data_IF_037747974289
#
_entry.id   IF_037747974289
#
_cell.length_a   1.000
_cell.length_b   1.000
_cell.length_c   1.000
_cell.angle_alpha   90.00
_cell.angle_beta   90.00
_cell.angle_gamma   90.00
#
_symmetry.space_group_name_H-M   'P 1'
#
loop_
_entity.id
_entity.type
_entity.pdbx_description
1 polymer ?
#
# COMPACT_ATOMS: atom_id res chain seq x y z
N UNK A 1 -11.40 11.30 -11.94
CA UNK A 1 -11.13 12.75 -12.83
C UNK A 1 -10.03 13.25 -13.52
N UNK A 2 -9.16 13.59 -12.54
CA UNK A 2 -7.78 14.01 -13.12
C UNK A 2 -6.95 13.33 -14.54
N UNK A 3 -6.65 11.77 -13.75
CA UNK A 3 -6.52 10.86 -14.41
C UNK A 3 -7.35 10.27 -15.95
N UNK A 4 -8.45 10.38 -15.91
CA UNK A 4 -9.34 10.25 -16.75
C UNK A 4 -9.38 11.29 -18.06
N UNK A 5 -9.50 12.27 -17.27
CA UNK A 5 -9.22 13.63 -18.68
C UNK A 5 -8.00 13.90 -18.96
N UNK A 6 -6.81 13.76 -18.32
CA UNK A 6 -5.18 12.76 -19.11
C UNK A 6 -5.62 11.89 -20.07
N UNK A 7 -6.23 10.63 -19.78
CA UNK A 7 -6.21 10.23 -20.70
C UNK A 7 -7.16 10.00 -22.21
N UNK A 8 -8.19 11.30 -21.54
CA UNK A 8 -9.08 11.30 -22.90
C UNK A 8 -8.05 12.15 -23.30
N UNK A 9 -7.12 13.26 -22.86
CA UNK A 9 -6.19 14.26 -23.97
C UNK A 9 -5.24 13.11 -24.73
N UNK A 10 -5.04 11.69 -24.44
CA UNK A 10 -4.34 10.83 -25.06
C UNK A 10 -2.40 11.13 -23.92
N UNK A 11 -2.73 11.41 -22.94
CA UNK A 11 -1.59 11.21 -21.97
C UNK A 11 -1.94 9.96 -21.31
N UNK A 12 -1.20 9.38 -21.13
CA UNK A 12 -0.54 7.75 -20.17
C UNK A 12 -0.07 8.51 -18.42
N UNK A 13 -0.87 9.20 -17.59
CA UNK A 13 -0.03 9.74 -16.15
C UNK A 13 -0.28 8.47 -15.58
N UNK A 14 0.95 8.39 -14.58
CA UNK A 14 0.89 7.17 -13.94
C UNK A 14 -0.22 7.49 -12.44
N UNK A 15 -1.46 6.80 -11.79
CA UNK A 15 -2.04 7.15 -11.11
C UNK A 15 -0.62 6.00 -9.30
N UNK A 16 -0.77 7.32 -8.53
CA UNK A 16 -0.02 6.70 -7.25
C UNK A 16 -1.27 6.50 -5.92
N UNK A 17 -1.02 5.53 -5.30
CA UNK A 17 -2.08 5.57 -4.40
C UNK A 17 -1.40 5.27 -2.75
N UNK A 18 -0.96 6.11 -2.04
CA UNK A 18 -0.29 6.51 -0.82
C UNK A 18 -1.42 6.13 0.33
N UNK A 19 -2.60 5.90 0.18
CA UNK A 19 -3.64 5.73 1.13
C UNK A 19 -4.08 4.35 1.60
N UNK A 20 -2.64 3.71 2.28
CA UNK A 20 -2.67 1.91 2.84
C UNK A 20 -4.16 1.82 3.68
N UNK A 21 -5.14 2.22 3.92
CA UNK A 21 -6.34 2.15 4.49
C UNK A 21 -7.56 2.33 3.69
N UNK A 22 -7.61 2.92 2.38
CA UNK A 22 -8.58 3.15 1.88
C UNK A 22 -8.10 3.15 0.39
N UNK A 23 -7.14 2.63 -0.02
CA UNK A 23 -6.52 2.70 -1.32
C UNK A 23 -7.47 1.86 -2.60
N UNK A 24 -7.13 2.23 -3.49
CA UNK A 24 -8.03 1.79 -4.59
C UNK A 24 -7.40 1.34 -5.97
N UNK A 25 -6.10 0.82 -5.65
CA UNK A 25 -5.71 -0.17 -6.77
C UNK A 25 -5.48 -1.41 -6.38
N UNK A 26 -5.37 -1.92 -5.35
CA UNK A 26 -5.60 -3.07 -4.67
C UNK A 26 -5.79 -2.95 -3.31
N UNK A 27 -5.48 -3.98 -2.42
CA UNK A 27 -6.26 -4.48 -1.44
C UNK A 27 -5.63 -3.40 -0.33
N UNK A 28 -6.10 -3.01 0.86
CA UNK A 28 -5.64 -2.38 1.55
C UNK A 28 -4.37 -2.57 2.34
N UNK A 29 -3.46 -1.87 2.96
CA UNK A 29 -2.22 -2.18 3.93
C UNK A 29 -1.06 -1.97 2.07
N UNK A 30 -1.58 -1.13 0.88
CA UNK A 30 -0.36 -1.30 -0.29
C UNK A 30 -0.29 0.00 -0.39
N UNK A 31 0.93 0.34 -0.76
CA UNK A 31 1.27 1.63 -1.59
C UNK A 31 1.53 1.08 -3.17
N UNK A 32 0.79 1.68 -3.96
CA UNK A 32 0.88 1.07 -5.26
C UNK A 32 0.75 2.29 -6.07
N UNK A 33 0.74 1.70 -7.83
CA UNK A 33 0.82 2.73 -8.80
C UNK A 33 0.52 2.07 -10.15
N UNK A 34 -0.34 2.46 -11.04
CA UNK A 34 -0.51 2.35 -12.46
C UNK A 34 -0.83 3.04 -13.30
N UNK A 35 -0.49 2.71 -14.30
CA UNK A 35 -1.15 3.63 -15.42
C UNK A 35 -1.63 3.98 -16.08
N UNK A 36 -2.35 4.78 -16.25
CA UNK A 36 -3.96 5.23 -16.75
C UNK A 36 -3.89 5.36 -18.25
N UNK A 37 -4.06 4.67 -18.58
CA UNK A 37 -3.82 4.96 -20.31
C UNK A 37 -5.07 5.03 -21.07
N UNK A 38 -6.17 4.53 -20.20
CA UNK A 38 -7.55 5.04 -20.81
C UNK A 38 -8.65 5.45 -19.91
N UNK A 39 -9.40 6.25 -20.41
CA UNK A 39 -10.07 6.69 -19.02
C UNK A 39 -11.09 5.35 -18.23
N UNK A 40 -10.89 5.59 -17.13
CA UNK A 40 -11.26 5.32 -16.13
C UNK A 40 -12.82 4.24 -16.09
N UNK A 41 -12.81 3.39 -16.36
CA UNK A 41 -14.63 2.66 -16.31
C UNK A 41 -14.86 2.89 -15.23
N UNK A 42 -16.66 3.23 -15.31
CA UNK A 42 -17.47 3.33 -14.03
C UNK A 42 -17.91 2.57 -12.96
N UNK A 43 -17.86 1.44 -14.50
CA UNK A 43 -17.91 -0.07 -13.50
C UNK A 43 -16.78 -0.71 -12.89
N UNK A 44 -15.69 -0.88 -13.80
CA UNK A 44 -14.40 -2.08 -13.55
C UNK A 44 -13.51 -0.83 -12.86
N UNK A 45 -13.78 0.19 -13.17
CA UNK A 45 -13.02 1.33 -12.39
C UNK A 45 -11.52 1.70 -12.60
N UNK A 46 -10.40 1.41 -12.01
CA UNK A 46 -9.26 1.72 -12.13
C UNK A 46 -8.32 0.29 -12.68
N UNK A 47 -7.55 0.40 -13.92
CA UNK A 47 -7.65 -1.24 -14.70
C UNK A 47 -5.73 -1.81 -13.63
N UNK A 48 -6.39 -3.01 -13.32
CA UNK A 48 -5.51 -4.01 -12.48
C UNK A 48 -4.35 -4.57 -13.16
N UNK A 49 -3.86 -4.56 -14.85
CA UNK A 49 -3.49 -5.16 -15.26
C UNK A 49 -1.97 -5.18 -15.22
N UNK A 50 -1.35 -4.28 -14.63
CA UNK A 50 -0.10 -4.26 -14.06
C UNK A 50 0.43 -3.40 -12.77
N UNK A 51 -0.33 -3.55 -11.96
CA UNK A 51 -0.11 -2.59 -10.87
C UNK A 51 1.29 -3.29 -10.15
N UNK A 52 1.89 -1.94 -9.70
CA UNK A 52 2.84 -2.12 -8.90
C UNK A 52 2.67 -1.96 -7.90
N UNK A 53 2.80 -2.55 -6.81
CA UNK A 53 2.02 -2.72 -5.16
C UNK A 53 3.82 -2.93 -4.35
N UNK A 54 3.80 -2.14 -3.38
CA UNK A 54 4.57 -2.78 -1.74
C UNK A 54 3.85 -3.00 -0.88
N UNK A 55 3.85 -3.80 -0.16
CA UNK A 55 3.00 -4.17 1.09
C UNK A 55 3.96 -3.95 2.34
N UNK A 56 2.76 -2.93 2.74
CA UNK A 56 3.09 -2.18 4.56
C UNK A 56 2.34 -3.28 5.22
N UNK A 57 1.28 -3.93 5.07
CA UNK A 57 0.31 -4.97 5.67
C UNK A 57 -0.77 -4.55 7.52
N UNK A 58 -0.41 -3.11 6.90
CA UNK A 58 -1.48 -2.19 7.89
C UNK A 58 -2.16 -1.08 7.35
N UNK A 59 -3.53 -1.33 7.82
CA UNK A 59 -4.23 -0.03 7.70
C UNK A 59 -3.99 1.39 8.25
N UNK A 60 -2.70 1.06 8.80
CA UNK A 60 -2.12 2.50 9.30
C UNK A 60 -1.06 3.08 10.00
N UNK A 61 -0.41 4.08 8.95
CA UNK A 61 1.20 3.96 8.64
C UNK A 61 1.93 4.35 10.69
N UNK A 62 0.61 4.91 11.72
CA UNK A 62 1.34 4.84 12.68
C UNK A 62 1.92 3.83 13.21
N UNK A 63 1.73 2.36 13.12
CA UNK A 63 2.26 0.89 13.51
C UNK A 63 4.05 1.00 13.57
N UNK A 64 4.65 1.73 12.43
CA UNK A 64 5.49 1.59 11.52
C UNK A 64 6.21 2.62 10.74
N UNK A 65 5.74 4.07 11.38
CA UNK A 65 6.22 5.51 10.29
C UNK A 65 7.32 4.91 9.69
N UNK A 66 8.59 4.15 9.62
CA UNK A 66 9.53 4.44 9.34
C UNK A 66 9.81 3.41 8.08
N UNK A 67 9.58 1.95 7.95
CA UNK A 67 8.64 1.12 6.98
C UNK A 67 7.90 1.89 5.76
N UNK A 68 6.83 2.64 6.27
CA UNK A 68 5.70 3.54 5.47
C UNK A 68 6.88 4.13 4.69
N UNK A 69 7.71 5.26 5.02
CA UNK A 69 8.74 6.02 4.50
C UNK A 69 9.03 5.14 3.81
N UNK A 70 9.97 4.08 3.59
CA UNK A 70 10.89 3.09 3.20
C UNK A 70 9.99 2.38 2.17
N UNK A 71 8.98 2.31 1.93
CA UNK A 71 8.30 1.64 0.83
C UNK A 71 7.89 3.02 0.08
N UNK A 72 7.49 4.08 0.54
CA UNK A 72 7.31 5.51 -0.78
C UNK A 72 8.56 5.58 -1.54
N UNK A 73 9.90 5.77 -0.65
CA UNK A 73 10.90 5.56 -1.58
C UNK A 73 11.35 4.98 -2.49
N UNK A 74 11.19 3.20 -2.11
CA UNK A 74 10.92 2.21 -3.29
C UNK A 74 10.22 2.34 -4.27
N UNK A 75 8.80 2.91 -3.73
CA UNK A 75 7.95 2.94 -5.33
C UNK A 75 8.40 3.96 -6.27
N UNK A 76 8.64 5.22 -5.37
CA UNK A 76 9.53 6.51 -6.33
C UNK A 76 10.66 6.06 -6.95
N UNK A 77 11.49 5.41 -6.90
CA UNK A 77 12.51 4.99 -7.13
C UNK A 77 12.20 4.19 -8.53
N UNK A 78 11.21 2.99 -8.30
CA UNK A 78 11.31 2.71 -9.30
C UNK A 78 10.37 3.25 -10.13
N UNK A 79 9.40 4.02 -10.41
CA UNK A 79 8.59 4.95 -11.00
C UNK A 79 9.59 5.87 -11.67
N UNK A 80 10.84 6.20 -10.73
CA UNK A 80 11.94 7.18 -11.87
C UNK A 80 12.30 6.18 -12.54
N UNK A 81 12.94 4.93 -12.52
CA UNK A 81 13.72 4.21 -13.39
C UNK A 81 12.57 3.82 -14.65
N UNK A 82 11.56 3.72 -14.27
CA UNK A 82 10.63 3.60 -15.68
C UNK A 82 10.10 4.55 -16.18
N UNK A 83 10.41 5.98 -15.92
CA UNK A 83 10.09 7.48 -16.54
C UNK A 83 11.57 7.53 -17.43
N UNK A 84 12.90 7.29 -17.12
CA UNK A 84 14.34 7.04 -17.54
C UNK A 84 13.98 6.37 -18.70
N UNK A 85 13.63 5.16 -18.92
CA UNK A 85 13.15 4.48 -20.32
C UNK A 85 11.82 4.94 -20.79
N UNK A 86 10.81 5.64 -20.27
CA UNK A 86 9.79 5.79 -21.35
C UNK A 86 9.09 7.39 -21.16
N UNK A 87 9.76 7.88 -22.23
CA UNK A 87 9.55 9.34 -22.35
C UNK A 87 7.95 10.12 -22.38
N UNK A 88 7.26 9.24 -22.95
CA UNK A 88 6.00 9.48 -22.78
C UNK A 88 5.11 9.72 -21.36
N UNK A 89 5.64 8.19 -20.98
CA UNK A 89 5.38 8.09 -19.60
C UNK A 89 5.42 9.40 -18.78
N UNK A 90 6.81 9.83 -18.56
CA UNK A 90 7.38 11.19 -17.98
C UNK A 90 6.82 12.37 -18.04
N UNK A 91 6.28 12.52 -19.46
CA UNK A 91 5.92 13.54 -19.61
C UNK A 91 4.39 13.91 -19.75
N UNK A 92 4.04 12.86 -19.25
CA UNK A 92 2.57 12.86 -18.28
C UNK A 92 2.36 12.57 -17.15
N UNK A 93 3.27 12.39 -16.35
CA UNK A 93 3.30 13.03 -15.25
C UNK A 93 3.12 12.09 -13.93
N UNK A 94 2.70 12.18 -12.99
CA UNK A 94 2.01 11.30 -11.72
C UNK A 94 0.79 12.21 -11.22
N UNK A 95 -0.63 11.26 -10.80
CA UNK A 95 -1.23 12.00 -10.02
C UNK A 95 -1.35 11.29 -8.52
N UNK A 96 -1.25 11.57 -7.39
CA UNK A 96 -0.96 11.31 -6.28
C UNK A 96 -1.92 11.04 -5.08
N UNK A 97 -2.56 10.05 -4.60
CA UNK A 97 -3.85 10.57 -3.81
C UNK A 97 -2.60 10.15 -2.17
N UNK A 98 -3.13 10.53 -1.38
CA UNK A 98 -2.84 10.07 -0.06
C UNK A 98 -3.66 9.91 0.82
N UNK A 99 -3.04 9.68 2.10
CA UNK A 99 -4.52 9.58 3.34
C UNK A 99 -4.57 10.97 4.04
N UNK A 100 -5.74 10.63 4.03
CA UNK A 100 -6.42 11.70 5.47
C UNK A 100 -6.50 12.41 6.22
N UNK A 101 -4.57 11.93 6.68
CA UNK A 101 -3.90 12.10 7.90
C UNK A 101 -3.29 13.11 7.63
N UNK A 102 -3.71 14.40 8.65
CA UNK A 102 -2.91 15.65 8.15
C UNK A 102 -2.30 16.63 8.85
N UNK A 103 -2.53 16.13 10.43
CA UNK A 103 -1.99 16.60 11.76
C UNK A 103 -0.48 15.50 12.24
N UNK A 104 0.36 16.56 13.32
CA UNK A 104 1.30 15.17 13.70
C UNK A 104 2.21 15.00 12.64
N UNK A 105 2.27 13.33 13.01
CA UNK A 105 2.66 12.66 12.16
C UNK A 105 2.34 12.33 10.62
N UNK A 106 1.27 12.58 10.80
CA UNK A 106 0.57 12.80 9.31
C UNK A 106 1.13 13.67 8.24
N UNK A 107 1.07 14.78 9.08
CA UNK A 107 1.46 15.84 8.08
C UNK A 107 3.20 15.76 7.78
N UNK A 108 3.95 15.02 8.55
CA UNK A 108 5.20 15.04 8.30
C UNK A 108 5.16 14.02 7.15
N UNK A 109 4.87 13.22 7.35
CA UNK A 109 4.19 11.95 5.94
C UNK A 109 3.78 12.73 4.80
N UNK A 110 2.77 13.98 4.73
CA UNK A 110 2.56 14.32 3.16
C UNK A 110 3.68 14.82 3.45
N UNK A 111 4.61 16.13 4.24
CA UNK A 111 5.87 16.58 3.27
C UNK A 111 7.13 15.56 2.84
N UNK A 112 7.25 14.44 3.63
CA UNK A 112 7.98 13.40 2.73
C UNK A 112 7.32 13.00 1.54
N UNK A 113 6.03 12.69 1.25
CA UNK A 113 5.33 11.85 -0.09
C UNK A 113 5.52 13.60 -1.37
N UNK A 114 5.80 14.65 -0.55
CA UNK A 114 5.85 15.78 -1.81
C UNK A 114 7.71 15.86 -2.33
N UNK A 115 8.61 15.69 -1.27
CA UNK A 115 9.94 15.32 -1.03
C UNK A 115 10.40 13.95 -1.56
N UNK A 116 9.94 13.13 -1.46
CA UNK A 116 10.29 11.31 -1.94
C UNK A 116 9.95 11.85 -3.69
N UNK A 117 8.56 11.74 -4.15
CA UNK A 117 7.80 11.89 -5.31
C UNK A 117 8.05 13.19 -6.37
N UNK A 118 8.89 14.11 -5.55
CA UNK A 118 9.35 15.44 -6.14
C UNK A 118 7.92 16.14 -6.73
N UNK A 119 6.94 16.27 -5.93
CA UNK A 119 5.75 16.69 -6.17
C UNK A 119 5.96 18.71 -6.98
N UNK A 120 5.26 18.83 -7.75
CA UNK A 120 5.61 20.03 -8.28
C UNK A 120 4.44 20.84 -8.37
N UNK A 121 2.73 20.39 -8.19
CA UNK A 121 1.80 20.88 -7.32
C UNK A 121 1.15 20.36 -5.99
N UNK A 122 0.62 20.85 -5.42
CA UNK A 122 0.21 19.95 -4.30
C UNK A 122 -1.95 20.77 -3.66
N UNK A 123 -2.21 19.99 -4.53
CA UNK A 123 -3.66 20.66 -4.49
C UNK A 123 -4.29 20.08 -2.91
N UNK A 124 -4.79 21.13 -2.48
CA UNK A 124 -5.36 21.19 -0.91
C UNK A 124 -7.21 21.23 -0.33
N UNK A 125 -7.28 20.25 -0.68
CA UNK A 125 -8.90 19.64 -0.56
C UNK A 125 -9.58 20.69 0.97
N UNK A 126 -10.35 21.60 0.83
CA UNK A 126 -10.80 21.96 1.63
C UNK A 126 -10.76 22.32 3.25
N UNK A 127 -9.19 22.56 3.13
CA UNK A 127 -8.44 22.52 4.60
C UNK A 127 -7.89 23.50 4.53
N UNK A 128 -8.36 24.73 5.28
CA UNK A 128 -7.07 26.25 5.04
C UNK A 128 -5.98 26.19 5.84
N UNK A 129 -6.21 25.63 6.98
CA UNK A 129 -5.02 25.55 8.44
C UNK A 129 -3.94 24.61 7.45
N UNK A 130 -4.02 23.39 6.81
CA UNK A 130 -3.42 22.66 6.01
C UNK A 130 -2.64 23.60 4.67
N UNK A 131 -3.29 23.99 4.11
CA UNK A 131 -3.54 24.68 2.80
C UNK A 131 -1.57 25.69 3.50
N UNK A 132 -2.80 26.57 4.67
CA UNK A 132 -1.41 27.76 4.98
C UNK A 132 -0.28 26.96 4.99
N UNK A 133 0.13 25.85 5.73
CA UNK A 133 0.83 25.00 6.66
C UNK A 133 2.16 24.40 5.33
N UNK A 134 1.00 23.92 4.51
CA UNK A 134 2.18 23.25 3.36
C UNK A 134 2.52 24.54 2.09
N UNK A 135 2.18 25.64 1.98
CA UNK A 135 2.28 26.41 1.25
C UNK A 135 3.62 27.19 2.26
N UNK A 136 3.27 27.18 3.55
CA UNK A 136 4.80 27.93 4.50
C UNK A 136 5.93 26.80 4.28
N UNK A 137 5.39 25.87 4.38
CA UNK A 137 6.65 24.92 4.44
C UNK A 137 7.55 24.84 3.07
N UNK A 138 6.75 24.93 1.90
CA UNK A 138 7.79 24.63 0.81
C UNK A 138 7.62 26.35 0.17
N UNK A 139 7.71 27.13 1.02
CA UNK A 139 7.52 28.50 0.29
C UNK A 139 9.48 28.78 -0.29
N UNK A 140 10.48 28.18 0.23
CA UNK A 140 11.86 28.14 0.07
C UNK A 140 11.82 27.47 -1.73
N UNK A 141 10.49 26.55 -2.35
CA UNK A 141 10.70 25.45 -2.81
C UNK A 141 10.02 26.45 -4.07
N UNK A 142 10.55 27.21 -5.35
CA UNK A 142 9.83 27.68 -6.38
C UNK A 142 9.04 27.11 -6.94
N UNK A 143 9.30 25.88 -7.18
CA UNK A 143 9.22 24.95 -8.32
C UNK A 143 7.91 23.96 -7.48
N UNK A 144 7.37 24.26 -6.27
CA UNK A 144 5.87 23.68 -5.93
C UNK A 144 5.01 24.44 -5.89
N UNK A 145 3.67 24.48 -6.37
CA UNK A 145 2.58 25.07 -6.36
C UNK A 145 1.70 24.36 -5.19
N UNK A 146 1.38 25.23 -4.30
CA UNK A 146 0.69 24.54 -3.59
C UNK A 146 -1.29 25.27 -3.71
N UNK A 147 -1.75 24.82 -4.27
CA UNK A 147 -2.93 25.04 -4.76
C UNK A 147 -4.47 24.55 -3.68
N UNK A 148 -5.05 26.06 -3.37
CA UNK A 148 -6.39 25.59 -2.09
C UNK A 148 -7.69 25.03 -3.23
N UNK A 149 -8.41 24.24 -3.28
CA UNK A 149 -9.79 23.70 -4.17
C UNK A 149 -10.73 23.56 -2.89
N UNK A 150 -11.74 24.27 -3.34
CA UNK A 150 -13.08 23.74 -2.77
C UNK A 150 -13.41 22.09 -2.53
N UNK A 151 -13.48 21.43 -1.38
CA UNK A 151 -14.62 20.29 -1.74
C UNK A 151 -15.82 20.34 -2.05
N UNK A 152 -15.88 19.26 -2.90
CA UNK A 152 -17.68 19.17 -3.59
C UNK A 152 -18.57 18.62 -2.62
N UNK A 153 -19.73 19.94 -2.30
CA UNK A 153 -21.01 19.66 -1.90
C UNK A 153 -21.15 17.94 -1.41
N UNK A 154 -21.26 17.44 -2.45
CA UNK A 154 -21.79 15.69 -2.48
C UNK A 154 -20.74 15.32 -2.06
N UNK A 155 -20.19 15.24 -1.49
CA UNK A 155 -18.61 14.55 -0.82
C UNK A 155 -19.16 14.63 0.63
N UNK A 156 -19.70 13.03 1.48
CA UNK A 156 -20.68 12.74 2.27
C UNK A 156 -19.07 11.82 3.72
N UNK A 157 -18.82 12.47 4.68
CA UNK A 157 -18.45 11.75 5.89
C UNK A 157 -18.69 10.57 6.02
N UNK A 158 -17.45 9.57 6.31
CA UNK A 158 -17.68 7.89 6.23
C UNK A 158 -16.74 8.03 7.68
N UNK A 159 -17.71 7.08 8.49
CA UNK A 159 -17.39 6.47 9.65
C UNK A 159 -16.48 5.58 10.06
N UNK A 160 -15.72 5.01 10.95
CA UNK A 160 -14.89 3.98 11.34
C UNK A 160 -15.23 3.03 10.75
N UNK A 161 -17.02 2.48 10.68
CA UNK A 161 -17.58 1.05 10.39
C UNK A 161 -17.51 1.01 8.82
N UNK A 162 -17.57 2.39 8.56
CA UNK A 162 -18.02 2.48 7.16
C UNK A 162 -16.81 1.79 6.12
N UNK A 163 -15.42 2.78 6.87
CA UNK A 163 -14.33 2.34 6.01
C UNK A 163 -13.92 0.92 6.30
N UNK A 164 -13.86 0.36 7.57
CA UNK A 164 -13.93 -1.05 7.54
C UNK A 164 -14.54 -1.97 7.10
N UNK A 165 -15.50 -2.20 6.66
CA UNK A 165 -16.31 -2.81 5.61
C UNK A 165 -16.10 -2.54 4.26
N UNK A 166 -15.99 -1.25 3.99
CA UNK A 166 -14.72 -1.20 2.75
C UNK A 166 -13.62 -1.66 2.15
N UNK A 167 -12.95 -2.05 3.86
CA UNK A 167 -11.56 -2.54 3.17
C UNK A 167 -11.80 -4.06 2.97
N UNK A 168 -13.03 -4.19 3.97
CA UNK A 168 -13.16 -6.06 3.48
C UNK A 168 -13.78 -6.38 2.48
N UNK A 169 -14.85 -5.29 1.45
CA UNK A 169 -15.20 -5.44 0.48
C UNK A 169 -13.79 -5.46 -0.53
N UNK A 170 -12.81 -4.67 -0.23
CA UNK A 170 -11.68 -4.41 -1.43
C UNK A 170 -11.20 -6.01 -1.40
N UNK A 171 -10.79 -6.25 0.42
CA UNK A 171 -10.36 -7.96 0.37
C UNK A 171 -11.21 -8.70 -0.89
N UNK A 172 -12.35 -8.65 -0.36
CA UNK A 172 -13.31 -9.37 -1.83
C UNK A 172 -13.30 -9.19 -2.95
N UNK A 173 -13.19 -8.44 -3.29
CA UNK A 173 -13.07 -7.96 -4.79
C UNK A 173 -11.43 -8.50 -5.38
N UNK A 174 -10.86 -8.37 -4.72
CA UNK A 174 -9.78 -8.72 -4.86
C UNK A 174 -9.03 -10.14 -5.24
N UNK A 175 -10.12 -11.44 -4.72
CA UNK A 175 -10.22 -12.29 -5.07
C UNK A 175 -11.27 -13.14 -6.02
N UNK A 176 -12.50 -12.27 -5.69
CA UNK A 176 -13.63 -13.09 -6.62
C UNK A 176 -14.17 -11.83 -7.56
N UNK A 177 -13.28 -10.60 -7.64
CA UNK A 177 -13.75 -9.30 -8.61
C UNK A 177 -14.86 -9.04 -8.44
N UNK A 178 -15.24 -7.83 -8.76
CA UNK A 178 -16.42 -6.76 -8.95
C UNK A 178 -17.76 -7.10 -8.53
N UNK A 179 -17.93 -8.05 -9.74
CA UNK A 179 -19.11 -8.82 -10.24
C UNK A 179 -18.86 -10.60 -9.06
N UNK A 180 -18.08 -10.76 -8.86
CA UNK A 180 -18.08 -12.26 -8.14
C UNK A 180 -17.39 -13.25 -9.38
N UNK A 181 -17.07 -12.67 -10.73
CA UNK A 181 -16.83 -12.82 -11.82
C UNK A 181 -15.43 -13.92 -11.88
N UNK A 182 -14.62 -13.64 -10.95
CA UNK A 182 -13.17 -14.25 -10.78
C UNK A 182 -13.59 -15.72 -9.27
N UNK A 183 -12.86 -16.95 -10.10
CA UNK A 183 -13.28 -17.84 -9.32
C UNK A 183 -11.90 -18.34 -8.40
N UNK A 184 -11.69 -17.97 -7.04
CA UNK A 184 -10.29 -18.15 -6.58
C UNK A 184 -9.78 -19.60 -6.17
N UNK A 185 -8.80 -19.94 -5.95
CA UNK A 185 -8.17 -21.19 -5.60
C UNK A 185 -8.10 -21.85 -4.54
N UNK A 186 -8.21 -23.00 -3.82
CA UNK A 186 -8.25 -23.61 -2.41
C UNK A 186 -6.80 -23.84 -2.80
N UNK A 187 -5.40 -24.08 -2.34
CA UNK A 187 -4.41 -24.55 -2.46
C UNK A 187 -3.96 -24.92 -1.09
N UNK A 188 -2.86 -26.17 -0.67
CA UNK A 188 -2.23 -26.60 0.46
C UNK A 188 -0.48 -26.50 0.00
N UNK A 189 -0.15 -25.87 0.95
CA UNK A 189 1.44 -25.81 0.85
C UNK A 189 2.11 -26.47 2.04
N UNK A 190 2.85 -27.19 2.33
CA UNK A 190 3.50 -27.71 3.35
C UNK A 190 4.36 -26.19 4.13
N UNK A 191 4.44 -26.26 5.43
CA UNK A 191 5.25 -25.30 6.21
C UNK A 191 6.59 -25.20 5.35
N UNK A 192 7.36 -25.75 5.03
CA UNK A 192 8.92 -25.91 4.35
C UNK A 192 8.94 -25.75 3.54
N UNK A 193 7.93 -25.50 2.55
CA UNK A 193 8.06 -24.58 1.40
C UNK A 193 7.90 -23.12 0.99
N UNK A 194 7.50 -22.53 1.80
CA UNK A 194 7.62 -21.28 2.89
C UNK A 194 7.64 -20.47 4.06
N UNK A 195 8.16 -19.31 3.90
CA UNK A 195 8.57 -18.56 5.08
C UNK A 195 8.11 -17.50 5.32
N UNK A 196 7.31 -16.72 6.25
CA UNK A 196 6.96 -15.71 6.75
C UNK A 196 7.56 -14.78 7.29
N UNK A 197 7.48 -13.90 7.04
CA UNK A 197 8.40 -12.82 7.65
C UNK A 197 6.99 -11.53 7.73
N UNK A 198 7.73 -10.96 9.05
CA UNK A 198 7.35 -9.48 9.27
C UNK A 198 7.98 -8.68 9.54
N UNK A 199 7.76 -6.93 8.73
CA UNK A 199 8.49 -6.01 8.95
C UNK A 199 8.73 -5.24 10.25
N UNK A 200 9.40 -4.78 10.47
CA UNK A 200 9.51 -3.85 12.05
C UNK A 200 9.12 -4.52 13.23
N UNK A 201 8.79 -5.77 13.08
CA UNK A 201 8.88 -6.03 14.72
C UNK A 201 9.50 -6.63 15.99
N UNK A 202 10.33 -6.00 15.83
CA UNK A 202 11.83 -5.76 16.94
C UNK A 202 11.01 -5.26 18.59
N UNK A 203 10.48 -5.88 19.85
CA UNK A 203 10.89 -5.52 20.77
C UNK A 203 11.31 -4.37 21.06
N UNK A 204 10.79 -2.84 20.89
CA UNK A 204 11.21 -2.27 21.14
C UNK A 204 11.04 -2.12 22.90
N UNK A 205 12.32 -2.09 23.11
CA UNK A 205 12.85 -1.74 24.86
C UNK A 205 11.69 -0.49 25.32
N UNK A 206 10.90 -0.20 25.98
CA UNK A 206 10.41 0.44 26.39
C UNK A 206 11.68 1.84 26.55
N UNK A 207 11.06 3.25 26.52
CA UNK A 207 11.99 4.39 26.86
C UNK A 207 12.83 4.14 27.66
N UNK A 208 11.69 3.78 28.95
CA UNK A 208 12.28 3.80 30.23
C UNK A 208 13.40 2.56 30.75
N UNK A 209 13.34 1.49 29.95
CA UNK A 209 14.34 0.60 30.03
C UNK A 209 15.69 0.77 29.21
N UNK A 210 15.88 2.17 28.27
CA UNK A 210 17.08 2.45 27.81
C UNK A 210 18.08 3.22 28.74
N UNK A 211 19.12 3.38 28.91
CA UNK A 211 20.14 4.11 29.37
C UNK A 211 19.59 5.27 29.24
N UNK A 212 19.80 6.40 30.36
CA UNK A 212 19.21 7.90 29.90
C UNK A 212 20.50 8.69 28.59
N UNK A 213 19.56 9.27 27.77
CA UNK A 213 20.59 9.35 26.44
C UNK A 213 20.83 8.38 25.19
N UNK A 214 20.15 6.73 25.27
CA UNK A 214 20.52 6.02 24.40
C UNK A 214 19.12 6.27 23.55
N UNK A 215 19.45 6.58 22.50
CA UNK A 215 18.41 5.91 21.23
C UNK A 215 17.79 4.98 21.11
N UNK A 216 16.56 3.93 20.86
CA UNK A 216 16.72 2.40 20.49
C UNK A 216 17.21 1.86 19.27
N UNK A 217 18.52 1.44 19.13
CA UNK A 217 19.50 0.81 18.30
C UNK A 217 18.63 -0.42 17.45
N UNK A 218 17.33 -0.65 17.78
CA UNK A 218 16.51 -1.31 16.82
C UNK A 218 16.44 -1.02 15.27
N UNK A 219 16.87 -1.49 14.02
CA UNK A 219 16.63 -1.25 12.69
C UNK A 219 15.13 -1.64 12.69
N UNK A 220 14.51 -0.48 12.28
CA UNK A 220 12.90 0.05 12.34
C UNK A 220 12.26 -0.97 11.19
N UNK A 221 13.11 -1.66 9.91
CA UNK A 221 12.72 -1.82 8.85
C UNK A 221 13.15 -3.26 9.40
N UNK A 222 14.06 -4.13 10.15
CA UNK A 222 14.62 -4.93 10.64
C UNK A 222 13.09 -6.22 10.33
N UNK A 223 13.63 -7.57 9.18
CA UNK A 223 12.57 -8.57 9.17
C UNK A 223 12.95 -9.50 9.80
N UNK A 224 12.00 -10.15 10.48
CA UNK A 224 11.65 -11.08 11.16
C UNK A 224 10.59 -12.09 10.98
N UNK A 225 11.23 -13.56 10.83
CA UNK A 225 10.91 -14.73 10.77
C UNK A 225 9.77 -14.50 11.94
N UNK A 226 8.63 -15.46 11.12
CA UNK A 226 7.48 -15.59 11.85
C UNK A 226 6.97 -16.99 11.91
N UNK A 227 6.65 -17.92 13.06
CA UNK A 227 6.07 -18.91 12.98
C UNK A 227 5.26 -19.22 12.48
N UNK A 228 4.42 -19.99 11.51
CA UNK A 228 3.23 -20.48 11.02
C UNK A 228 2.49 -20.99 12.57
N UNK A 229 1.40 -19.82 12.12
CA UNK A 229 0.45 -21.08 13.96
C UNK A 229 -0.79 -20.60 13.08
N UNK A 230 -1.95 -21.46 14.04
CA UNK A 230 -3.40 -20.81 13.70
C UNK A 230 -3.84 -19.43 14.12
N UNK A 231 -2.88 -18.70 14.37
CA UNK A 231 -3.11 -17.25 14.22
C UNK A 231 -3.17 -16.60 13.31
N UNK A 232 -3.08 -17.16 12.56
CA UNK A 232 -2.46 -16.70 10.67
C UNK A 232 -4.11 -16.87 10.11
N UNK A 233 -4.96 -17.62 10.59
CA UNK A 233 -6.08 -18.08 10.41
C UNK A 233 -6.76 -16.89 9.68
N UNK A 234 -7.84 -16.50 8.30
CA UNK A 234 -8.63 -15.69 8.29
C UNK A 234 -7.44 -14.42 7.96
N UNK A 235 -6.20 -14.28 8.06
CA UNK A 235 -5.53 -13.00 7.43
C UNK A 235 -4.99 -13.13 6.20
N UNK A 236 -4.62 -11.87 5.82
CA UNK A 236 -3.80 -11.91 3.85
C UNK A 236 -2.62 -11.98 4.59
N UNK A 237 -1.89 -12.60 3.60
CA UNK A 237 -0.64 -12.62 3.36
C UNK A 237 0.08 -12.48 1.72
N UNK A 238 0.60 -11.50 2.00
CA UNK A 238 1.60 -10.82 0.76
C UNK A 238 2.69 -12.15 -0.01
N UNK A 239 2.71 -12.12 -1.16
CA UNK A 239 3.34 -12.70 -1.79
C UNK A 239 4.44 -12.18 -2.28
N UNK A 240 6.23 -11.75 -1.64
CA UNK A 240 7.08 -10.82 -2.36
C UNK A 240 7.42 -11.29 -3.59
N UNK A 241 8.18 -10.39 -4.67
CA UNK A 241 9.35 -10.95 -5.59
C UNK A 241 10.62 -11.14 -5.63
N UNK A 242 10.82 -10.71 -4.14
CA UNK A 242 12.03 -10.62 -3.48
C UNK A 242 12.62 -12.29 -3.88
N UNK A 243 13.87 -12.78 -3.98
CA UNK A 243 14.88 -13.63 -3.85
C UNK A 243 15.53 -13.85 -2.71
N UNK A 244 15.47 -13.37 -2.24
CA UNK A 244 16.50 -13.37 -0.71
C UNK A 244 15.34 -12.64 0.32
N UNK A 245 15.68 -12.95 1.36
CA UNK A 245 14.94 -12.44 2.74
C UNK A 245 14.88 -10.71 2.86
N UNK A 246 16.00 -10.35 2.74
CA UNK A 246 16.60 -9.33 3.22
C UNK A 246 16.18 -8.47 2.08
N UNK A 247 15.96 -8.22 1.20
CA UNK A 247 15.36 -7.99 -0.72
C UNK A 247 14.10 -7.44 -0.33
N UNK A 248 13.08 -7.97 1.13
CA UNK A 248 11.75 -8.28 0.90
C UNK A 248 11.15 -6.55 1.07
N UNK A 249 11.93 -5.46 1.54
CA UNK A 249 11.27 -4.33 2.05
C UNK A 249 11.43 -3.80 0.11
N UNK A 250 12.98 -4.20 -0.55
CA UNK A 250 12.75 -3.30 -1.71
C UNK A 250 12.13 -3.41 -2.95
N UNK A 251 11.07 -4.82 -2.23
CA UNK A 251 10.95 -6.00 -3.60
C UNK A 251 9.26 -5.41 -3.73
N UNK A 252 8.30 -5.41 -5.22
CA UNK A 252 7.16 -5.36 -4.79
C UNK A 252 7.00 -6.56 -4.49
N UNK A 253 5.22 -7.09 -4.44
CA UNK A 253 4.32 -8.36 -4.24
C UNK A 253 3.71 -8.75 -5.73
N UNK A 254 3.68 -9.91 -5.64
CA UNK A 254 3.50 -10.62 -6.82
C UNK A 254 1.94 -10.70 -6.35
N UNK A 255 0.96 -10.89 -5.18
CA UNK A 255 -0.33 -11.10 -4.60
C UNK A 255 -0.47 -11.05 -3.67
N UNK A 256 -1.67 -11.32 -3.30
CA UNK A 256 -2.34 -12.19 -2.13
C UNK A 256 -2.64 -13.17 -1.70
N UNK A 257 -2.86 -13.97 -1.00
CA UNK A 257 -3.51 -15.04 -0.53
C UNK A 257 -4.14 -14.66 0.81
N UNK A 258 -5.13 -15.76 1.18
CA UNK A 258 -5.73 -15.85 2.47
C UNK A 258 -5.67 -17.00 2.89
N UNK A 259 -5.27 -17.18 3.59
CA UNK A 259 -5.58 -18.24 4.54
C UNK A 259 -6.53 -18.46 5.65
N UNK A 260 -6.86 -20.12 5.43
CA UNK A 260 -8.13 -20.41 5.38
C UNK A 260 -8.15 -21.72 6.59
N UNK A 261 -6.92 -22.51 6.31
CA UNK A 261 -7.03 -23.16 7.41
C UNK A 261 -4.82 -23.61 7.49
N UNK A 262 -4.55 -24.01 9.14
CA UNK A 262 -3.44 -24.02 9.51
C UNK A 262 -3.44 -25.89 10.21
N UNK A 263 -2.77 -26.39 9.95
CA UNK A 263 -2.60 -27.81 10.43
C UNK A 263 -1.42 -27.95 10.92
N UNK A 264 -1.27 -27.80 11.93
CA UNK A 264 0.05 -27.83 12.89
C UNK A 264 0.62 -29.37 13.08
N UNK A 265 -0.35 -30.22 13.05
CA UNK A 265 0.21 -31.54 13.51
C UNK A 265 0.58 -31.94 11.58
N UNK A 266 0.02 -31.94 10.70
CA UNK A 266 0.75 -32.34 9.36
C UNK A 266 1.27 -31.06 8.87
N UNK A 267 1.80 -29.98 9.45
CA UNK A 267 2.69 -29.13 9.10
C UNK A 267 2.09 -28.48 7.41
N UNK A 268 1.09 -28.08 7.19
CA UNK A 268 -0.10 -27.75 6.26
C UNK A 268 -0.86 -26.54 6.19
N UNK A 269 -0.51 -25.76 5.71
CA UNK A 269 -1.01 -24.21 5.15
C UNK A 269 -2.07 -24.28 3.85
N UNK A 270 -3.36 -24.01 4.18
CA UNK A 270 -4.36 -24.14 3.42
C UNK A 270 -4.52 -22.48 3.57
N UNK A 271 -4.97 -21.89 2.25
CA UNK A 271 -4.95 -20.65 1.46
C UNK A 271 -6.15 -20.44 0.51
N UNK A 272 -6.62 -19.60 -0.07
CA UNK A 272 -7.55 -19.50 -1.56
C UNK A 272 -5.84 -18.18 -1.81
N UNK A 273 -5.90 -18.37 -3.03
CA UNK A 273 -5.25 -17.80 -3.93
C UNK A 273 -5.93 -17.01 -5.46
N UNK A 274 -6.04 -15.95 -6.07
CA UNK A 274 -6.47 -15.50 -6.99
C UNK A 274 -6.47 -16.54 -8.48
N UNK A 275 -5.22 -16.83 -8.46
CA UNK A 275 -5.34 -17.90 -9.81
C UNK A 275 -4.47 -19.59 -9.17
N UNK A 276 -4.57 -20.48 -9.91
CA UNK A 276 -3.97 -21.83 -9.39
C UNK A 276 -2.58 -21.83 -9.81
N UNK A 277 -2.22 -22.98 -9.07
CA UNK A 277 -0.96 -23.30 -9.14
C UNK A 277 -0.19 -22.96 -8.33
N UNK A 278 0.84 -22.90 -8.10
CA UNK A 278 2.41 -22.78 -7.67
C UNK A 278 2.32 -21.04 -7.10
N UNK A 279 2.95 -21.07 -6.04
CA UNK A 279 3.03 -19.31 -5.60
C UNK A 279 4.41 -19.00 -6.57
N UNK A 280 4.04 -17.79 -6.97
CA UNK A 280 5.78 -17.04 -7.65
C UNK A 280 6.65 -17.36 -6.77
N UNK A 281 6.36 -17.00 -5.51
CA UNK A 281 7.57 -17.09 -4.23
C UNK A 281 7.13 -17.81 -3.11
N UNK A 282 8.10 -17.85 -2.44
CA UNK A 282 8.40 -19.02 -1.28
C UNK A 282 8.48 -17.74 0.11
N UNK A 283 8.88 -16.35 -0.27
CA UNK A 283 8.74 -15.39 0.83
C UNK A 283 7.24 -14.68 0.72
N UNK A 284 7.14 -14.75 1.92
CA UNK A 284 5.51 -14.29 2.40
C UNK A 284 5.82 -13.41 3.62
N UNK A 285 5.09 -11.85 3.43
CA UNK A 285 5.22 -10.57 4.62
C UNK A 285 3.81 -10.92 5.00
N UNK A 286 3.63 -11.20 6.28
CA UNK A 286 2.79 -11.13 7.25
C UNK A 286 1.80 -9.84 7.69
N UNK A 287 0.69 -9.63 7.90
CA UNK A 287 -0.32 -8.43 8.10
C UNK A 287 -0.73 -8.51 9.20
N UNK A 288 -1.73 -7.38 8.94
CA UNK A 288 -2.60 -7.73 10.72
C UNK A 288 -4.09 -7.38 9.90
N UNK A 289 -4.10 -7.65 8.35
CA UNK A 289 -5.37 -7.89 7.61
C UNK A 289 -6.07 -8.94 7.80
N UNK A 290 -7.37 -8.92 8.45
CA UNK A 290 -8.04 -10.11 8.74
C UNK A 290 -9.44 -9.75 8.02
N UNK A 291 -9.90 -10.66 7.14
CA UNK A 291 -11.05 -10.98 6.27
C UNK A 291 -11.89 -12.50 6.79
N UNK A 292 -13.18 -11.92 6.56
CA UNK A 292 -14.02 -12.99 7.12
C UNK A 292 -15.02 -13.41 5.63
N UNK A 293 -14.87 -14.69 4.97
CA UNK A 293 -15.64 -14.82 4.55
C UNK A 293 -16.89 -14.75 4.41
N UNK A 294 -17.96 -14.07 4.18
CA UNK A 294 -19.41 -14.01 4.76
C UNK A 294 -20.22 -15.02 3.74
N UNK A 295 -20.55 -15.88 4.17
CA UNK A 295 -21.35 -16.87 3.95
C UNK A 295 -22.27 -16.57 2.99
#
# INVERSE_FOLDING_TARGET
MLLSWAAKLGWKPTYVDLDIGQGSITIPGCISATPIEKPIDIVDGIPLEMPLAYFYGHPNPSINPDVYKALMRELAQTLETQFSGNAESRAAGMVINTMGWVEGLGYELLLNAIDIFKANVVLVLGQEKLWKMLKDAVQSKPNIDVVKLHKSEGVVLRNSKYRQKTRSFRIKEYFYGIANDLAPHSNVVNFSDVSVFRIGSGHQAPRSALPIGAEPVADPTRLVAVNISTDMVHTVLAVSYAKEPDEIISSNVAGFIHVTDVDIQRKKLTYIAPCPGDLPSRLLIASSLTWYEQA
#
